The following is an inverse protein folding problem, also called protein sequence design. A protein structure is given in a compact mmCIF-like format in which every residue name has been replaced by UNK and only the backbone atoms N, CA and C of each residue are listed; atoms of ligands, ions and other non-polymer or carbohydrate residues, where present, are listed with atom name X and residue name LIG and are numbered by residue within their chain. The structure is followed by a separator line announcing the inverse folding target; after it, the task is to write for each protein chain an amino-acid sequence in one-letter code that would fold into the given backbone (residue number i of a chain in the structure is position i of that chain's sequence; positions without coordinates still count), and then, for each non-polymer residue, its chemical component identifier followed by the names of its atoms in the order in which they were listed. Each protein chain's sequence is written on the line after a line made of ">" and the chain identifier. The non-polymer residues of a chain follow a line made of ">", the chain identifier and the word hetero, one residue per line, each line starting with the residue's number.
data_IF_171859360393
#
_entry.id   IF_171859360393
#
_cell.length_a   1.000
_cell.length_b   1.000
_cell.length_c   1.000
_cell.angle_alpha   90.00
_cell.angle_beta   90.00
_cell.angle_gamma   90.00
#
_symmetry.space_group_name_H-M   'P 1'
#
loop_
_entity.id
_entity.type
_entity.pdbx_description
1 polymer ?
#
# COMPACT_ATOMS: atom_id res chain seq x y z
N UNK A 1 21.15 -11.10 -14.93
CA UNK A 1 20.20 -12.05 -14.46
C UNK A 1 18.78 -11.19 -13.65
N UNK A 2 18.19 -11.74 -14.29
CA UNK A 2 16.59 -10.68 -13.73
C UNK A 2 16.32 -11.79 -12.44
N UNK A 3 14.57 -11.23 -12.01
CA UNK A 3 14.32 -11.94 -10.91
C UNK A 3 13.58 -13.45 -11.64
N UNK A 4 13.26 -14.86 -10.79
CA UNK A 4 13.10 -15.93 -11.88
C UNK A 4 11.83 -15.76 -12.09
N UNK A 5 11.02 -16.05 -12.78
CA UNK A 5 9.67 -16.25 -13.26
C UNK A 5 8.97 -17.48 -12.53
N UNK A 6 7.97 -18.10 -12.41
CA UNK A 6 7.15 -18.91 -12.00
C UNK A 6 7.87 -20.41 -11.48
N UNK A 7 8.60 -20.63 -12.91
CA UNK A 7 9.04 -21.79 -13.85
C UNK A 7 10.35 -22.00 -13.19
N UNK A 8 11.21 -21.21 -13.06
CA UNK A 8 12.51 -20.63 -12.57
C UNK A 8 12.50 -20.62 -10.96
N UNK A 9 11.63 -20.12 -10.61
CA UNK A 9 11.49 -20.31 -8.90
C UNK A 9 11.14 -21.71 -8.46
N UNK A 10 10.19 -22.43 -9.78
CA UNK A 10 9.81 -23.67 -9.41
C UNK A 10 11.38 -24.87 -9.13
N UNK A 11 12.02 -24.18 -10.55
CA UNK A 11 13.32 -25.22 -10.34
C UNK A 11 14.64 -24.89 -9.37
N UNK A 12 14.48 -23.62 -9.17
CA UNK A 12 15.09 -23.27 -7.78
C UNK A 12 14.69 -24.25 -6.69
N UNK A 13 13.40 -23.69 -6.28
CA UNK A 13 12.96 -24.86 -5.19
C UNK A 13 12.90 -26.31 -4.99
N UNK A 14 13.17 -27.23 -6.54
CA UNK A 14 13.76 -28.68 -6.08
C UNK A 14 15.60 -28.91 -6.32
N UNK A 15 15.81 -27.64 -6.45
CA UNK A 15 17.24 -27.93 -6.36
C UNK A 15 17.88 -28.01 -4.78
N UNK A 16 17.18 -26.90 -3.99
CA UNK A 16 17.14 -26.43 -2.71
C UNK A 16 16.29 -27.69 -1.66
N UNK A 17 15.54 -28.20 -2.03
CA UNK A 17 14.71 -29.20 -1.43
C UNK A 17 14.93 -30.56 -1.49
N UNK A 18 15.99 -30.93 -2.38
CA UNK A 18 16.25 -32.32 -2.89
C UNK A 18 16.47 -33.17 -2.07
N UNK A 19 17.38 -33.00 -1.36
CA UNK A 19 17.71 -33.81 -0.18
C UNK A 19 16.90 -33.59 0.91
N UNK A 20 16.26 -32.58 1.42
CA UNK A 20 15.27 -32.32 2.34
C UNK A 20 14.05 -33.44 2.74
N UNK A 21 14.62 -33.98 4.07
CA UNK A 21 12.84 -35.33 4.37
C UNK A 21 11.97 -34.45 4.22
N UNK A 22 11.13 -34.06 3.73
CA UNK A 22 10.10 -33.40 2.90
C UNK A 22 8.42 -34.43 3.27
N UNK A 23 7.79 -33.81 4.08
CA UNK A 23 6.55 -34.45 4.55
C UNK A 23 5.41 -34.26 3.38
N UNK A 24 4.40 -35.86 2.85
CA UNK A 24 3.21 -35.30 2.50
C UNK A 24 2.35 -34.90 1.94
N UNK A 25 2.62 -33.63 2.90
CA UNK A 25 1.61 -32.62 2.83
C UNK A 25 2.23 -31.24 1.93
N UNK A 26 3.46 -31.34 1.38
CA UNK A 26 4.02 -30.36 0.85
C UNK A 26 3.34 -30.08 -0.47
N UNK A 27 3.54 -28.54 -0.48
CA UNK A 27 2.43 -27.96 -1.28
C UNK A 27 3.70 -27.03 -2.16
N UNK A 28 4.27 -27.58 -3.13
CA UNK A 28 4.55 -26.47 -3.81
C UNK A 28 4.03 -25.46 -4.79
N UNK A 29 3.13 -25.93 -5.50
CA UNK A 29 2.23 -24.79 -5.92
C UNK A 29 2.04 -23.84 -4.99
N UNK A 30 1.43 -23.81 -3.75
CA UNK A 30 1.04 -22.80 -2.79
C UNK A 30 2.64 -21.81 -2.73
N UNK A 31 3.51 -22.95 -2.44
CA UNK A 31 4.91 -22.10 -2.39
C UNK A 31 5.11 -20.80 -3.29
N UNK A 32 4.98 -21.17 -4.98
CA UNK A 32 5.05 -20.87 -5.64
C UNK A 32 4.56 -19.24 -6.25
N UNK A 33 3.10 -19.87 -5.74
CA UNK A 33 2.21 -18.49 -5.54
C UNK A 33 2.59 -17.71 -4.58
N UNK A 34 3.18 -18.11 -3.43
CA UNK A 34 3.58 -16.85 -2.61
C UNK A 34 4.74 -16.57 -1.89
N UNK A 35 5.66 -17.04 -3.01
CA UNK A 35 6.88 -16.77 -3.22
C UNK A 35 7.34 -16.06 -4.33
N UNK A 36 6.51 -14.31 -4.75
CA UNK A 36 6.50 -13.97 -6.05
C UNK A 36 7.48 -12.71 -5.34
N UNK A 37 8.92 -12.61 -6.32
CA UNK A 37 9.48 -11.62 -6.37
C UNK A 37 10.69 -12.33 -5.77
N UNK A 38 10.74 -12.92 -4.84
CA UNK A 38 11.52 -14.14 -4.54
C UNK A 38 13.48 -14.22 -5.31
N UNK A 39 14.62 -14.20 -5.01
CA UNK A 39 15.57 -14.53 -5.84
C UNK A 39 15.84 -15.88 -5.52
N UNK A 40 16.71 -16.35 -6.42
CA UNK A 40 17.26 -17.81 -5.40
C UNK A 40 18.02 -17.72 -4.36
N UNK A 41 18.49 -16.52 -3.90
CA UNK A 41 18.79 -16.31 -2.48
C UNK A 41 17.88 -16.47 -1.49
N UNK A 42 16.72 -15.88 -1.94
CA UNK A 42 14.99 -15.77 -0.86
C UNK A 42 14.77 -17.07 -0.86
N UNK A 43 14.63 -18.06 -1.70
CA UNK A 43 14.14 -19.55 -1.82
C UNK A 43 15.13 -20.45 -0.93
N UNK A 44 16.78 -20.29 -1.25
CA UNK A 44 17.19 -21.07 -0.35
C UNK A 44 17.13 -20.62 1.39
N UNK A 45 17.11 -19.31 1.33
CA UNK A 45 16.89 -19.01 2.79
C UNK A 45 15.62 -19.37 3.03
N UNK A 46 14.70 -19.49 2.46
CA UNK A 46 12.89 -19.91 3.00
C UNK A 46 13.36 -21.60 3.21
N UNK A 47 13.88 -22.16 2.54
CA UNK A 47 14.15 -23.80 2.33
C UNK A 47 15.22 -23.73 3.85
N UNK A 48 16.02 -23.20 4.04
CA UNK A 48 16.48 -23.10 5.07
C UNK A 48 15.99 -22.89 6.48
N UNK A 49 15.60 -21.71 6.55
CA UNK A 49 14.68 -21.61 7.72
C UNK A 49 13.38 -22.11 7.96
N UNK A 50 12.67 -23.02 6.69
CA UNK A 50 11.57 -23.98 7.18
C UNK A 50 12.32 -25.07 7.63
N UNK A 51 13.94 -25.69 7.51
CA UNK A 51 14.16 -26.69 8.20
C UNK A 51 14.85 -26.49 9.71
N UNK A 52 14.96 -25.36 9.67
CA UNK A 52 15.30 -24.54 11.42
C UNK A 52 14.49 -24.49 12.09
N UNK A 53 12.85 -24.16 11.24
CA UNK A 53 11.90 -24.28 12.34
C UNK A 53 10.91 -25.83 12.24
N UNK A 54 10.96 -26.77 11.67
CA UNK A 54 11.29 -28.24 11.57
C UNK A 54 12.15 -29.00 12.54
N UNK A 55 13.29 -28.55 12.87
CA UNK A 55 14.62 -28.68 13.79
C UNK A 55 14.17 -28.12 15.37
N UNK A 56 13.82 -27.01 15.12
CA UNK A 56 12.90 -26.76 16.65
C UNK A 56 11.51 -27.19 17.90
N UNK A 57 10.73 -27.84 16.27
CA UNK A 57 10.12 -28.43 16.78
C UNK A 57 10.40 -29.27 17.30
N UNK A 58 11.26 -30.62 17.00
CA UNK A 58 11.75 -31.67 17.18
C UNK A 58 13.02 -31.92 18.71
N UNK A 59 13.24 -30.21 18.99
CA UNK A 59 14.09 -30.22 20.22
C UNK A 59 14.04 -30.25 21.51
N UNK A 60 12.49 -30.40 21.66
CA UNK A 60 12.09 -30.99 23.15
C UNK A 60 12.33 -31.96 23.14
N UNK A 61 12.46 -33.08 22.10
CA UNK A 61 12.50 -34.72 21.97
C UNK A 61 13.94 -34.90 22.19
N UNK A 62 15.30 -34.00 21.89
CA UNK A 62 16.62 -34.05 21.47
C UNK A 62 17.33 -33.40 23.17
N UNK A 63 18.01 -34.82 23.86
CA UNK A 63 18.49 -34.90 24.80
C UNK A 63 19.78 -34.27 24.52
N UNK A 64 20.03 -32.58 24.95
CA UNK A 64 21.11 -31.80 24.78
C UNK A 64 22.56 -32.14 25.65
N UNK A 65 22.54 -32.98 26.39
CA UNK A 65 23.31 -33.13 27.15
C UNK A 65 23.85 -34.53 26.16
N UNK A 66 23.58 -35.16 25.62
CA UNK A 66 23.72 -36.30 24.56
C UNK A 66 24.97 -35.51 23.69
N UNK A 67 26.02 -36.45 22.92
CA UNK A 67 26.74 -35.87 21.69
C UNK A 67 26.56 -36.29 20.28
N UNK A 68 25.49 -37.31 20.21
CA UNK A 68 24.82 -37.76 19.21
C UNK A 68 23.07 -38.19 19.83
N UNK A 69 22.72 -37.87 18.33
CA UNK A 69 20.82 -37.44 18.23
C UNK A 69 20.74 -39.00 18.03
N UNK A 70 19.76 -39.60 18.21
CA UNK A 70 19.01 -40.47 18.79
C UNK A 70 18.53 -40.96 17.30
N UNK A 71 18.87 -41.85 16.60
CA UNK A 71 18.71 -42.13 15.17
C UNK A 71 16.93 -42.31 14.71
N UNK A 72 16.10 -42.51 15.66
CA UNK A 72 15.02 -42.78 15.66
C UNK A 72 14.48 -41.58 15.58
N UNK A 73 14.83 -40.49 16.09
CA UNK A 73 14.37 -39.29 16.16
C UNK A 73 14.58 -38.68 14.87
N UNK A 74 15.66 -38.68 14.27
CA UNK A 74 16.58 -38.40 13.01
C UNK A 74 15.96 -39.07 12.34
N UNK A 75 14.84 -40.66 11.59
CA UNK A 75 13.87 -40.64 11.16
C UNK A 75 13.26 -40.28 11.23
N UNK A 76 12.32 -39.49 12.20
CA UNK A 76 11.16 -39.29 12.44
C UNK A 76 11.18 -38.07 12.02
N UNK A 77 12.15 -37.28 11.42
CA UNK A 77 12.37 -35.67 11.21
C UNK A 77 12.18 -35.11 9.95
N UNK A 78 11.06 -35.03 9.58
CA UNK A 78 10.61 -34.32 8.47
C UNK A 78 10.01 -32.56 8.39
N UNK A 79 10.11 -31.95 7.26
CA UNK A 79 9.93 -30.43 7.30
C UNK A 79 8.58 -31.13 7.05
N UNK A 80 7.40 -29.74 7.25
CA UNK A 80 6.07 -29.60 7.29
C UNK A 80 5.48 -28.84 6.36
N UNK A 81 4.70 -28.62 5.43
CA UNK A 81 3.59 -27.72 4.72
C UNK A 81 4.00 -26.59 6.17
N UNK A 82 3.65 -26.42 7.10
CA UNK A 82 3.65 -25.57 7.84
C UNK A 82 4.94 -24.79 8.54
N UNK A 83 5.96 -25.70 8.88
CA UNK A 83 7.37 -24.78 8.96
C UNK A 83 7.36 -24.03 7.74
N UNK A 84 7.25 -24.35 6.16
CA UNK A 84 6.96 -23.08 5.40
C UNK A 84 6.64 -22.15 5.17
N UNK A 85 5.16 -22.50 6.00
CA UNK A 85 3.98 -21.17 6.48
C UNK A 85 4.91 -20.21 7.32
N UNK A 86 5.60 -20.55 8.39
CA UNK A 86 5.69 -19.64 9.23
C UNK A 86 6.80 -19.47 8.85
N UNK A 87 7.57 -19.98 7.94
CA UNK A 87 9.28 -19.47 7.58
C UNK A 87 9.04 -18.05 6.52
N UNK A 88 8.58 -18.07 5.37
CA UNK A 88 7.95 -17.34 4.80
C UNK A 88 7.52 -15.84 5.65
N UNK A 89 6.90 -16.32 6.88
CA UNK A 89 6.47 -14.84 7.62
C UNK A 89 7.54 -14.37 8.18
N UNK A 90 8.72 -14.74 8.03
CA UNK A 90 10.39 -14.61 8.34
C UNK A 90 11.52 -13.82 7.38
N UNK A 91 10.79 -13.93 6.60
CA UNK A 91 11.57 -13.87 5.13
C UNK A 91 11.38 -12.98 3.77
N UNK A 92 11.67 -11.25 3.64
CA UNK A 92 11.17 -10.72 3.04
C UNK A 92 12.00 -11.00 1.37
N UNK A 93 11.32 -10.40 0.54
CA UNK A 93 11.67 -11.20 -0.98
C UNK A 93 12.82 -9.78 -1.17
N UNK A 94 14.27 -10.34 -1.96
CA UNK A 94 15.03 -9.22 -1.98
C UNK A 94 14.69 -8.45 -3.37
N UNK A 95 13.80 -8.90 -4.01
CA UNK A 95 13.99 -8.47 -5.08
C UNK A 95 13.08 -7.23 -5.00
N UNK A 96 12.05 -6.98 -3.94
CA UNK A 96 11.79 -5.91 -2.83
C UNK A 96 11.69 -5.22 -2.20
N UNK A 97 12.88 -5.09 -1.59
CA UNK A 97 13.60 -4.30 -0.87
C UNK A 97 14.05 -2.62 -0.99
N UNK A 98 13.83 -2.48 -2.53
CA UNK A 98 14.02 -1.15 -2.44
C UNK A 98 12.54 -0.51 -3.16
N UNK A 99 11.42 -1.30 -3.24
CA UNK A 99 10.29 -0.83 -3.82
C UNK A 99 9.11 -1.37 -3.19
N UNK A 100 8.78 -1.10 -1.72
CA UNK A 100 7.85 -1.80 -0.81
C UNK A 100 6.47 -2.10 -1.91
N UNK A 101 6.11 -3.48 -2.07
CA UNK A 101 4.64 -3.83 -2.53
C UNK A 101 4.13 -3.83 -1.01
N UNK A 102 2.59 -3.34 -0.55
CA UNK A 102 1.62 -3.45 0.23
C UNK A 102 0.37 -4.08 -0.81
N UNK A 103 0.06 -4.88 0.50
CA UNK A 103 -1.26 -5.57 -0.11
C UNK A 103 -2.33 -4.75 0.89
N UNK A 104 -3.36 -3.83 0.29
CA UNK A 104 -3.96 -2.90 1.86
C UNK A 104 -5.05 -3.82 2.10
N UNK A 105 -5.04 -3.36 3.19
CA UNK A 105 -6.67 -4.04 4.14
C UNK A 105 -7.63 -3.47 4.02
N UNK A 106 -7.52 -2.03 3.68
CA UNK A 106 -8.10 -0.75 3.91
C UNK A 106 -9.89 -1.44 3.26
N UNK A 107 -10.71 -1.24 3.72
CA UNK A 107 -12.16 -1.51 3.33
C UNK A 107 -12.88 -0.14 2.90
N UNK A 108 -13.93 0.25 1.69
CA UNK A 108 -14.63 1.17 1.98
C UNK A 108 -15.06 1.54 3.42
N UNK A 109 -15.79 0.87 3.86
CA UNK A 109 -16.23 0.78 5.46
C UNK A 109 -15.61 1.75 6.26
N UNK A 110 -14.10 1.74 5.79
CA UNK A 110 -13.04 2.87 6.84
C UNK A 110 -12.84 3.84 6.15
N UNK A 111 -13.89 4.40 5.19
CA UNK A 111 -13.59 5.65 3.98
C UNK A 111 -14.73 6.30 4.51
N UNK A 112 -15.17 7.36 4.86
CA UNK A 112 -16.96 7.73 5.71
C UNK A 112 -16.74 9.12 4.38
N UNK A 113 -18.02 9.22 3.81
CA UNK A 113 -18.64 9.58 2.86
C UNK A 113 -17.94 9.47 1.28
N UNK A 114 -17.49 10.62 0.62
CA UNK A 114 -16.86 10.73 -1.05
C UNK A 114 -17.86 9.66 -2.03
N UNK A 115 -18.81 9.35 -2.21
CA UNK A 115 -20.08 8.49 -2.24
C UNK A 115 -19.43 8.36 -4.03
N UNK A 116 -19.64 9.54 -4.63
CA UNK A 116 -19.05 10.43 -5.93
C UNK A 116 -18.04 9.55 -6.31
N UNK A 117 -16.83 10.03 -5.46
CA UNK A 117 -15.71 9.94 -5.54
C UNK A 117 -15.45 8.26 -5.66
N UNK A 118 -16.01 7.67 -4.96
CA UNK A 118 -15.68 6.17 -4.73
C UNK A 118 -16.06 5.78 -6.21
N UNK A 119 -17.37 6.05 -6.66
CA UNK A 119 -17.98 5.58 -7.88
C UNK A 119 -17.05 5.39 -9.04
N UNK A 120 -16.35 7.14 -9.14
CA UNK A 120 -15.64 7.92 -10.26
C UNK A 120 -14.49 6.77 -10.46
N UNK A 121 -13.63 6.19 -9.09
CA UNK A 121 -12.77 5.75 -8.64
C UNK A 121 -12.88 4.22 -8.93
N UNK A 122 -13.96 3.88 -8.99
CA UNK A 122 -14.35 2.30 -9.14
C UNK A 122 -14.43 1.88 -10.97
N UNK A 123 -14.81 2.68 -11.37
CA UNK A 123 -15.32 3.59 -12.69
C UNK A 123 -13.44 3.46 -13.77
N UNK A 124 -12.66 3.95 -12.91
CA UNK A 124 -11.16 4.35 -13.27
C UNK A 124 -10.31 3.52 -13.30
N UNK A 125 -10.56 2.25 -12.17
CA UNK A 125 -9.79 1.57 -11.62
C UNK A 125 -10.12 0.22 -11.27
N UNK A 126 -11.10 0.17 -10.64
CA UNK A 126 -11.83 -1.05 -10.25
C UNK A 126 -12.10 -1.91 -11.55
N UNK A 127 -13.11 -1.60 -12.27
CA UNK A 127 -13.27 -2.21 -13.88
C UNK A 127 -12.62 -2.34 -14.70
N UNK A 128 -11.27 -1.73 -14.84
CA UNK A 128 -10.41 -1.68 -15.54
C UNK A 128 -9.28 -3.24 -15.38
N UNK A 129 -9.14 -2.86 -14.14
CA UNK A 129 -8.48 -4.49 -13.25
C UNK A 129 -8.88 -5.36 -13.70
N UNK A 130 -10.22 -4.83 -12.73
CA UNK A 130 -11.24 -6.63 -13.19
C UNK A 130 -11.97 -7.44 -14.37
N UNK A 131 -12.36 -6.07 -15.25
CA UNK A 131 -12.97 -6.26 -16.12
C UNK A 131 -12.38 -5.66 -17.45
N UNK A 132 -11.22 -6.31 -17.85
CA UNK A 132 -10.54 -5.32 -18.89
C UNK A 132 -11.47 -5.94 -20.31
N UNK A 133 -12.02 -7.05 -20.40
CA UNK A 133 -12.70 -7.82 -21.44
C UNK A 133 -14.07 -6.59 -21.99
N UNK A 134 -14.26 -5.77 -20.77
CA UNK A 134 -15.40 -5.14 -20.96
C UNK A 134 -14.77 -3.64 -21.64
N UNK A 135 -14.08 -2.70 -21.24
CA UNK A 135 -13.65 -1.85 -22.20
C UNK A 135 -13.26 -2.20 -24.02
N UNK A 136 -12.16 -3.35 -23.79
CA UNK A 136 -12.22 -4.12 -24.81
C UNK A 136 -13.85 -3.84 -26.34
N UNK A 137 -14.33 -4.49 -25.54
CA UNK A 137 -15.59 -4.91 -25.98
C UNK A 137 -16.48 -3.68 -26.52
N UNK A 138 -16.45 -2.46 -25.83
CA UNK A 138 -16.80 -1.50 -26.37
C UNK A 138 -15.83 0.02 -26.79
N UNK A 139 -14.72 -0.67 -27.15
CA UNK A 139 -13.80 0.26 -27.79
C UNK A 139 -13.06 1.13 -27.41
N UNK A 140 -13.58 1.32 -25.70
CA UNK A 140 -12.71 2.43 -25.22
C UNK A 140 -11.46 2.25 -24.24
N UNK A 141 -10.61 2.34 -24.42
CA UNK A 141 -9.32 2.59 -23.61
C UNK A 141 -9.24 2.98 -21.89
N UNK A 142 -9.00 2.37 -20.91
CA UNK A 142 -8.96 2.39 -20.04
C UNK A 142 -8.19 3.78 -19.36
N UNK A 143 -8.28 4.59 -18.67
CA UNK A 143 -7.56 5.90 -18.07
C UNK A 143 -6.18 5.36 -17.29
N UNK A 144 -4.97 5.40 -17.44
CA UNK A 144 -3.30 5.24 -17.28
C UNK A 144 -3.51 5.88 -16.12
N UNK A 145 -3.81 7.28 -15.92
CA UNK A 145 -3.21 8.19 -14.55
C UNK A 145 -4.86 8.62 -13.70
N UNK A 146 -5.03 8.76 -12.67
CA UNK A 146 -5.40 9.51 -12.02
C UNK A 146 -4.71 10.95 -11.13
N UNK A 147 -5.29 11.78 -10.57
CA UNK A 147 -4.94 12.71 -10.15
C UNK A 147 -5.59 12.45 -9.18
N UNK A 148 -5.48 12.66 -7.83
CA UNK A 148 -6.52 13.35 -6.63
C UNK A 148 -5.97 14.19 -5.97
N UNK A 149 -6.61 15.13 -6.08
CA UNK A 149 -6.41 16.64 -5.08
C UNK A 149 -7.02 17.26 -4.33
N UNK A 150 -7.04 17.63 -2.82
CA UNK A 150 -7.37 18.41 -1.90
C UNK A 150 -7.34 18.85 -0.61
N UNK A 151 -7.09 19.19 0.45
CA UNK A 151 -6.61 19.92 1.02
C UNK A 151 -5.90 18.52 2.03
N UNK A 152 -4.76 18.69 2.88
CA UNK A 152 -4.23 18.32 3.45
C UNK A 152 -5.33 17.22 4.60
N UNK A 153 -5.15 15.82 4.92
CA UNK A 153 -6.18 15.15 5.52
C UNK A 153 -7.49 14.89 5.14
N UNK A 154 -7.74 15.39 3.97
CA UNK A 154 -8.79 14.50 3.35
C UNK A 154 -9.27 12.89 3.28
N UNK A 155 -7.97 12.44 2.94
CA UNK A 155 -7.85 10.95 3.13
C UNK A 155 -8.31 10.72 1.93
N UNK A 156 -6.95 11.47 1.08
CA UNK A 156 -6.39 10.73 -0.52
C UNK A 156 -5.42 9.86 -0.34
N UNK A 157 -4.31 9.84 0.64
CA UNK A 157 -4.08 8.26 0.65
C UNK A 157 -4.98 6.84 1.30
N UNK A 158 -5.80 7.62 1.96
CA UNK A 158 -6.37 6.04 2.60
C UNK A 158 -7.95 5.55 1.21
N UNK A 159 -8.31 6.37 0.36
CA UNK A 159 -9.52 6.08 -0.62
C UNK A 159 -8.22 5.35 -1.47
N UNK A 160 -7.25 5.89 -1.71
CA UNK A 160 -5.74 4.84 -2.68
C UNK A 160 -6.10 3.49 -2.27
N UNK A 161 -5.76 3.60 -1.24
CA UNK A 161 -5.51 2.13 -0.26
C UNK A 161 -6.63 1.56 -0.63
N UNK A 162 -7.99 2.07 -0.01
CA UNK A 162 -9.21 1.52 0.09
C UNK A 162 -9.37 0.81 -1.56
N UNK A 163 -9.59 1.77 -2.62
CA UNK A 163 -9.94 1.22 -4.09
C UNK A 163 -8.77 0.23 -4.19
N UNK A 164 -7.73 0.09 -4.10
CA UNK A 164 -6.22 -1.07 -3.84
C UNK A 164 -6.85 -2.04 -3.85
N UNK A 165 -7.65 -2.19 -2.33
CA UNK A 165 -8.45 -3.23 -1.46
C UNK A 165 -9.22 -4.13 -2.37
N UNK A 166 -9.97 -2.94 -2.81
CA UNK A 166 -11.49 -3.72 -3.49
C UNK A 166 -11.17 -4.25 -4.69
N UNK A 167 -10.21 -3.38 -5.90
CA UNK A 167 -9.45 -4.29 -6.75
C UNK A 167 -8.43 -5.09 -6.93
N UNK A 168 -8.60 -5.76 -5.87
CA UNK A 168 -7.77 -6.63 -5.55
C UNK A 168 -6.01 -6.65 -6.09
N UNK A 169 -5.73 -5.59 -6.01
CA UNK A 169 -4.58 -4.67 -6.69
C UNK A 169 -3.06 -4.78 -5.75
N UNK A 170 -2.03 -4.79 -5.89
CA UNK A 170 -0.91 -4.80 -5.55
C UNK A 170 -0.49 -2.96 -5.16
N UNK A 171 -0.17 -2.46 -4.22
CA UNK A 171 -0.13 -0.99 -4.01
C UNK A 171 1.44 -0.35 -3.61
N UNK A 172 2.29 -0.35 -4.60
CA UNK A 172 3.23 0.65 -5.01
C UNK A 172 3.30 1.92 -4.29
N UNK A 173 3.94 2.25 -2.97
CA UNK A 173 3.47 3.86 -2.45
C UNK A 173 4.94 4.39 -3.06
N UNK A 174 4.92 5.42 -3.61
CA UNK A 174 6.14 6.29 -3.53
C UNK A 174 6.29 7.92 -3.21
N UNK A 175 6.61 8.06 -2.47
CA UNK A 175 6.86 9.44 -1.90
C UNK A 175 7.80 10.68 -2.78
N UNK A 176 7.21 11.81 -3.42
CA UNK A 176 7.69 12.67 -4.48
C UNK A 176 9.03 13.12 -3.88
N UNK A 177 9.29 13.31 -2.50
CA UNK A 177 10.94 13.72 -1.92
C UNK A 177 11.79 12.57 -2.14
N UNK A 178 11.16 11.06 -2.28
CA UNK A 178 12.29 10.00 -2.09
C UNK A 178 12.29 9.68 -3.37
N UNK A 179 12.17 9.94 -4.22
CA UNK A 179 12.68 9.73 -6.12
C UNK A 179 13.59 10.78 -6.06
N UNK A 180 13.31 12.17 -5.33
CA UNK A 180 14.59 13.21 -5.70
C UNK A 180 15.72 13.04 -4.96
N UNK A 181 15.21 12.59 -3.37
CA UNK A 181 16.51 12.59 -2.30
C UNK A 181 17.73 11.18 -2.58
N UNK A 182 16.41 10.11 -2.47
CA UNK A 182 17.40 9.04 -2.31
C UNK A 182 17.92 8.52 -3.73
N UNK A 183 18.05 9.13 -4.36
CA UNK A 183 18.38 8.55 -5.96
C UNK A 183 19.00 9.31 -6.68
N UNK A 184 19.51 10.84 -6.08
CA UNK A 184 20.91 11.79 -6.75
C UNK A 184 21.46 11.20 -8.00
N UNK A 185 21.45 11.49 -9.22
CA UNK A 185 22.19 10.78 -10.33
C UNK A 185 21.03 9.36 -10.99
N UNK A 186 20.34 8.85 -10.44
CA UNK A 186 20.00 7.62 -10.62
C UNK A 186 17.89 7.41 -10.65
N UNK A 187 17.27 8.91 -10.47
CA UNK A 187 15.93 8.76 -10.41
C UNK A 187 15.62 8.83 -11.50
N UNK A 188 16.01 8.38 -12.80
CA UNK A 188 15.29 7.73 -13.89
C UNK A 188 15.19 6.60 -13.88
N UNK A 189 16.35 5.85 -13.45
CA UNK A 189 16.24 4.69 -13.26
C UNK A 189 15.31 4.18 -12.20
N UNK A 190 15.39 4.47 -11.19
CA UNK A 190 14.36 4.42 -10.43
C UNK A 190 12.59 4.17 -10.30
N UNK A 191 12.58 5.51 -11.30
CA UNK A 191 11.11 5.22 -12.03
C UNK A 191 10.93 4.26 -12.88
N UNK A 192 11.60 3.49 -13.77
CA UNK A 192 11.97 2.40 -14.51
C UNK A 192 11.80 1.16 -14.16
N UNK A 193 12.44 0.89 -12.65
CA UNK A 193 12.54 -0.21 -11.70
C UNK A 193 10.67 0.05 -11.02
N UNK A 194 10.58 1.17 -11.02
CA UNK A 194 9.09 1.08 -10.20
C UNK A 194 7.97 0.11 -10.93
N UNK A 195 8.16 1.18 -12.64
CA UNK A 195 7.37 0.49 -13.43
C UNK A 195 7.23 -1.06 -14.26
N UNK A 196 8.58 -1.20 -13.96
CA UNK A 196 8.95 -3.14 -14.20
C UNK A 196 8.39 -3.65 -13.05
N UNK A 197 8.44 -3.57 -12.00
CA UNK A 197 8.29 -4.18 -10.66
C UNK A 197 6.40 -4.08 -10.65
N UNK A 198 5.59 -3.00 -11.02
CA UNK A 198 4.30 -2.53 -10.84
C UNK A 198 3.53 -3.91 -11.98
N UNK A 199 4.55 -3.84 -13.49
CA UNK A 199 4.22 -4.77 -14.67
C UNK A 199 4.01 -6.04 -13.67
N UNK A 200 5.47 -6.64 -13.63
CA UNK A 200 5.35 -7.65 -12.74
C UNK A 200 4.28 -8.05 -11.69
N UNK A 201 4.27 -7.13 -10.88
CA UNK A 201 2.71 -7.55 -9.91
C UNK A 201 1.41 -7.27 -10.18
N UNK A 202 1.09 -7.22 -11.43
CA UNK A 202 -0.15 -6.62 -12.28
C UNK A 202 -1.15 -7.76 -11.53
N UNK A 203 -2.52 -7.75 -11.31
CA UNK A 203 -2.97 -5.94 -11.18
C UNK A 203 -1.77 -5.19 -10.20
N UNK A 204 -1.59 -3.91 -10.61
CA UNK A 204 -1.03 -2.93 -9.77
C UNK A 204 -1.62 -1.60 -9.20
N UNK A 205 -1.43 -0.88 -8.61
CA UNK A 205 -1.33 0.87 -8.41
C UNK A 205 -0.18 1.12 -8.19
N UNK A 206 0.25 1.65 -9.06
CA UNK A 206 1.69 2.95 -8.34
C UNK A 206 1.08 3.98 -7.94
N UNK A 207 0.83 4.31 -6.35
CA UNK A 207 0.94 5.71 -5.73
C UNK A 207 1.75 6.84 -5.82
N UNK A 208 1.56 7.58 -6.11
CA UNK A 208 2.50 9.06 -5.84
C UNK A 208 2.44 10.01 -4.87
N UNK A 209 2.42 9.83 -3.72
CA UNK A 209 2.26 10.91 -2.29
C UNK A 209 3.00 12.37 -2.97
N UNK A 210 2.12 13.06 -2.05
CA UNK A 210 3.10 14.64 -2.22
C UNK A 210 3.84 14.69 -3.85
N UNK A 211 2.60 14.85 -5.09
CA UNK A 211 3.09 14.90 -6.30
C UNK A 211 3.41 15.91 -7.08
N UNK A 212 3.40 16.87 -6.05
CA UNK A 212 3.43 18.53 -6.39
C UNK A 212 5.25 18.88 -6.15
N UNK A 213 5.98 17.82 -5.51
CA UNK A 213 7.43 17.87 -5.17
C UNK A 213 8.21 17.51 -6.34
N UNK A 214 7.54 16.78 -7.02
CA UNK A 214 8.16 16.03 -8.50
C UNK A 214 7.33 16.66 -9.65
N UNK A 215 6.51 16.89 -9.93
CA UNK A 215 5.35 17.35 -10.63
C UNK A 215 5.79 19.10 -11.28
N UNK A 216 6.14 19.86 -10.08
CA UNK A 216 5.95 21.40 -10.20
C UNK A 216 6.13 21.40 -11.42
N UNK A 217 5.16 23.26 -11.59
CA UNK A 217 5.78 23.42 -13.26
C UNK A 217 7.32 23.94 -13.43
N UNK A 218 7.47 24.06 -14.24
CA UNK A 218 8.78 24.60 -14.74
C UNK A 218 9.12 25.98 -14.55
N UNK A 219 9.56 26.16 -13.39
CA UNK A 219 10.40 27.22 -12.97
C UNK A 219 11.65 27.71 -13.79
N UNK A 220 11.98 28.80 -14.03
CA UNK A 220 13.18 28.90 -15.35
C UNK A 220 14.11 28.94 -14.23
N UNK A 221 14.30 28.84 -13.14
CA UNK A 221 15.63 28.66 -12.13
C UNK A 221 16.56 27.91 -12.48
N UNK A 222 17.76 28.62 -13.29
CA UNK A 222 18.81 27.62 -13.79
C UNK A 222 19.59 27.06 -12.54
N UNK A 223 19.65 25.74 -11.92
CA UNK A 223 20.56 25.12 -10.88
C UNK A 223 20.03 23.87 -11.11
N UNK A 224 21.20 22.91 -10.27
CA UNK A 224 21.67 21.96 -11.12
C UNK A 224 20.31 20.42 -10.52
N UNK A 225 19.15 21.26 -9.76
CA UNK A 225 17.92 20.40 -9.19
C UNK A 225 16.98 20.48 -10.18
N UNK A 226 16.98 21.56 -10.53
CA UNK A 226 15.79 21.66 -11.82
C UNK A 226 15.85 20.93 -12.76
N UNK A 227 16.75 20.19 -13.23
CA UNK A 227 17.31 19.29 -14.27
C UNK A 227 17.20 17.75 -13.57
N UNK A 228 17.55 17.64 -12.35
CA UNK A 228 17.17 15.83 -11.74
C UNK A 228 15.65 15.99 -12.44
N UNK A 229 15.04 17.08 -11.77
CA UNK A 229 13.17 16.77 -11.56
C UNK A 229 12.71 16.79 -12.56
N UNK A 230 12.92 17.65 -13.96
CA UNK A 230 12.59 17.61 -15.02
C UNK A 230 12.98 15.97 -15.45
N UNK A 231 14.24 15.49 -15.32
CA UNK A 231 14.68 14.22 -15.90
C UNK A 231 13.74 13.11 -15.21
N UNK A 232 13.56 13.24 -13.95
CA UNK A 232 12.17 12.07 -13.39
C UNK A 232 10.59 12.44 -13.82
N UNK A 233 10.35 13.83 -13.98
CA UNK A 233 8.55 13.82 -14.92
C UNK A 233 8.98 13.36 -16.41
N UNK A 234 10.23 13.73 -16.97
CA UNK A 234 10.22 13.22 -18.53
C UNK A 234 10.13 11.66 -18.39
N UNK A 235 10.64 11.00 -17.77
CA UNK A 235 10.72 9.44 -17.36
C UNK A 235 9.61 9.18 -17.18
N UNK A 236 8.66 9.89 -16.14
CA UNK A 236 7.31 9.32 -15.70
C UNK A 236 6.39 9.17 -16.70
N UNK A 237 7.00 10.26 -17.90
CA UNK A 237 5.67 10.55 -18.62
C UNK A 237 6.19 9.36 -19.77
N UNK A 238 7.42 9.54 -19.81
CA UNK A 238 8.01 8.10 -20.84
C UNK A 238 7.70 6.50 -20.64
N UNK A 239 7.22 6.40 -19.24
CA UNK A 239 7.03 5.18 -18.96
C UNK A 239 5.37 4.62 -18.99
N UNK A 240 4.93 5.94 -18.68
CA UNK A 240 3.50 6.04 -18.84
C UNK A 240 2.72 5.95 -20.27
N UNK A 241 3.56 6.72 -21.17
CA UNK A 241 2.84 6.77 -22.80
C UNK A 241 4.09 5.06 -23.13
N UNK A 242 5.04 4.90 -22.90
CA UNK A 242 5.71 3.66 -23.45
C UNK A 242 4.59 2.68 -24.50
N UNK A 243 5.35 1.94 -25.32
CA UNK A 243 4.95 1.51 -26.71
C UNK A 243 4.50 -0.29 -25.67
N UNK A 244 5.00 -0.68 -24.61
CA UNK A 244 4.76 -1.71 -24.43
C UNK A 244 2.86 -1.41 -23.16
N UNK A 245 1.97 -1.89 -23.70
CA UNK A 245 1.12 -1.58 -23.12
C UNK A 245 0.79 -1.99 -21.18
N UNK A 246 0.40 -0.93 -20.62
CA UNK A 246 0.34 -0.45 -19.38
C UNK A 246 -0.72 -1.42 -18.62
N UNK A 247 -0.80 -3.35 -19.53
CA UNK A 247 -2.48 -3.73 -19.30
C UNK A 247 -2.01 -4.15 -17.35
N UNK A 248 -2.46 -3.62 -17.08
CA UNK A 248 -3.13 -3.81 -15.40
C UNK A 248 -2.48 -3.04 -14.35
N UNK A 249 -2.05 -2.06 -14.62
CA UNK A 249 -1.03 -0.80 -13.95
C UNK A 249 -1.82 0.49 -14.39
N UNK A 250 -1.90 0.83 -12.92
CA UNK A 250 -2.39 2.28 -12.90
C UNK A 250 -1.67 3.15 -12.23
N UNK A 251 -1.57 4.42 -12.49
CA UNK A 251 -0.69 5.48 -11.93
C UNK A 251 -2.05 6.48 -11.24
N UNK A 252 -2.24 6.41 -9.95
CA UNK A 252 -2.67 7.20 -8.88
C UNK A 252 -1.43 8.28 -8.35
N UNK A 253 -1.79 9.50 -8.77
CA UNK A 253 -1.22 10.61 -7.72
C UNK A 253 -2.07 11.60 -6.80
N UNK A 254 -1.26 11.87 -5.53
CA UNK A 254 -2.43 12.57 -4.81
C UNK A 254 -1.09 14.49 -5.15
N UNK A 255 -1.96 15.03 -4.35
CA UNK A 255 -1.50 16.42 -4.57
C UNK A 255 -1.89 17.14 -3.47
N UNK A 256 -1.89 17.89 -2.56
CA UNK A 256 -2.24 19.30 -1.74
C UNK A 256 -2.38 20.47 -2.79
N UNK A 257 -1.72 20.40 -3.88
CA UNK A 257 -1.52 21.60 -4.84
C UNK A 257 -1.55 21.51 -6.16
N UNK A 258 -3.10 21.17 -7.10
CA UNK A 258 -3.32 21.17 -7.76
C UNK A 258 -2.66 22.27 -9.24
N UNK A 259 -2.68 23.36 -8.68
CA UNK A 259 -2.19 24.62 -9.39
C UNK A 259 -0.76 24.23 -9.54
N UNK A 260 0.31 23.80 -8.99
CA UNK A 260 1.35 23.25 -9.36
C UNK A 260 1.95 22.30 -10.27
N UNK A 261 1.33 21.78 -10.67
CA UNK A 261 1.48 20.50 -11.84
C UNK A 261 1.04 21.20 -13.08
N UNK A 262 2.12 20.52 -13.66
CA UNK A 262 2.67 20.68 -15.14
C UNK A 262 1.77 20.17 -16.35
N UNK A 263 0.89 21.27 -16.51
CA UNK A 263 0.00 20.67 -17.46
C UNK A 263 0.37 19.83 -19.09
N UNK A 264 1.59 19.43 -18.81
CA UNK A 264 2.09 18.29 -19.88
C UNK A 264 1.84 17.05 -19.24
N UNK A 265 1.36 16.78 -18.20
CA UNK A 265 0.98 15.68 -16.83
C UNK A 265 -0.48 15.56 -17.36
N UNK A 266 -1.58 16.26 -17.83
CA UNK A 266 -2.78 16.47 -17.95
C UNK A 266 -3.23 15.85 -19.49
N UNK A 267 -2.19 15.23 -19.95
CA UNK A 267 -3.03 15.23 -21.76
C UNK A 267 -3.02 14.05 -21.69
N UNK A 268 -3.58 13.41 -22.33
CA UNK A 268 -4.58 12.23 -22.97
C UNK A 268 -3.18 11.00 -23.02
N UNK A 269 -3.99 9.77 -22.35
CA UNK A 269 -2.65 8.95 -21.98
C UNK A 269 -1.92 9.07 -20.83
N UNK A 270 -2.04 10.11 -20.20
CA UNK A 270 -1.45 10.10 -19.03
C UNK A 270 -2.24 10.30 -17.88
N UNK A 271 -2.86 11.41 -17.19
CA UNK A 271 -3.34 11.93 -15.59
C UNK A 271 -4.76 12.51 -16.45
N UNK A 272 -5.54 11.51 -17.06
CA UNK A 272 -6.42 11.85 -18.16
C UNK A 272 -7.77 12.17 -16.80
N UNK A 273 -7.88 11.76 -15.71
CA UNK A 273 -8.42 12.05 -14.53
C UNK A 273 -8.12 12.90 -13.33
N UNK A 274 -8.48 13.82 -13.04
CA UNK A 274 -8.81 14.65 -11.85
C UNK A 274 -9.58 14.38 -11.09
N UNK A 275 -9.79 14.11 -9.74
CA UNK A 275 -10.64 14.25 -8.98
C UNK A 275 -10.31 15.10 -7.89
N UNK A 276 -11.62 15.52 -7.62
CA UNK A 276 -11.54 16.14 -6.03
C UNK A 276 -11.87 15.74 -4.44
N UNK A 277 -11.03 15.54 -3.87
CA UNK A 277 -11.30 15.05 -2.73
C UNK A 277 -11.74 16.16 -1.59
N UNK A 278 -12.98 16.72 -1.46
CA UNK A 278 -13.39 18.13 -0.62
C UNK A 278 -12.94 17.71 0.86
N UNK A 279 -13.35 18.66 1.81
CA UNK A 279 -13.77 18.24 3.15
C UNK A 279 -15.03 17.83 2.99
N UNK A 280 -15.06 16.90 4.21
CA UNK A 280 -16.13 16.05 4.36
C UNK A 280 -16.99 17.22 4.95
N UNK A 281 -18.62 16.75 3.83
CA UNK A 281 -19.89 17.56 4.27
C UNK A 281 -20.27 16.88 5.98
N UNK A 282 -21.40 17.28 6.70
CA UNK A 282 -22.31 17.30 7.43
C UNK A 282 -22.18 15.28 7.95
N UNK A 283 -23.24 14.69 6.57
CA UNK A 283 -22.98 13.51 6.56
C UNK A 283 -22.09 12.34 6.51
N UNK A 284 -20.72 13.15 6.22
CA UNK A 284 -19.72 12.47 6.01
C UNK A 284 -19.00 12.38 7.33
N UNK A 285 -19.00 13.73 8.32
CA UNK A 285 -18.47 13.73 9.63
C UNK A 285 -19.15 12.85 10.36
N UNK A 286 -20.25 12.53 10.53
CA UNK A 286 -21.59 11.46 10.81
C UNK A 286 -20.77 10.45 10.89
N UNK A 287 -20.25 9.91 9.73
CA UNK A 287 -19.58 8.50 9.09
C UNK A 287 -18.16 8.51 9.61
N UNK A 288 -17.46 9.31 9.53
CA UNK A 288 -16.00 9.31 9.76
C UNK A 288 -15.81 9.39 11.62
N UNK A 289 -16.78 10.13 12.25
CA UNK A 289 -16.71 10.00 14.02
C UNK A 289 -17.47 8.43 14.05
N UNK A 290 -18.19 8.02 13.56
CA UNK A 290 -18.65 6.81 14.19
C UNK A 290 -17.57 5.57 13.77
N UNK A 291 -16.78 5.60 12.46
CA UNK A 291 -15.58 4.92 12.34
C UNK A 291 -14.44 4.91 13.29
N UNK A 292 -13.78 6.31 13.52
CA UNK A 292 -12.99 6.66 14.71
C UNK A 292 -13.61 6.08 16.44
N UNK A 293 -15.04 6.16 16.38
CA UNK A 293 -15.14 5.78 17.55
C UNK A 293 -15.79 4.49 18.16
N UNK A 294 -15.93 3.77 16.84
CA UNK A 294 -16.63 2.14 16.84
C UNK A 294 -16.24 1.53 18.17
N UNK A 295 -14.64 1.46 18.53
CA UNK A 295 -14.08 0.97 19.35
C UNK A 295 -13.61 1.68 20.44
N UNK A 296 -14.38 2.83 20.97
CA UNK A 296 -14.20 3.30 22.26
C UNK A 296 -15.35 3.61 22.60
N UNK A 297 -15.20 3.58 24.52
CA UNK A 297 -15.89 3.20 25.37
C UNK A 297 -16.47 4.76 25.59
N UNK A 298 -17.26 4.76 24.44
CA UNK A 298 -18.25 5.95 25.20
C UNK A 298 -19.31 6.07 26.02
N UNK A 299 -19.28 7.01 26.50
CA UNK A 299 -20.62 7.69 27.73
C UNK A 299 -21.82 7.50 26.86
N UNK A 300 -22.75 8.11 27.71
CA UNK A 300 -24.11 8.55 27.04
C UNK A 300 -24.43 9.86 26.70
N UNK A 301 -23.60 9.56 25.31
CA UNK A 301 -24.44 10.85 24.04
C UNK A 301 -23.99 10.17 22.93
N UNK A 302 -24.62 11.08 21.81
CA UNK A 302 -24.42 10.74 20.77
C UNK A 302 -22.99 11.54 19.77
N UNK A 303 -22.23 10.93 19.29
CA UNK A 303 -20.92 11.88 19.14
C UNK A 303 -21.82 11.98 17.34
N UNK A 304 -22.97 12.10 16.87
CA UNK A 304 -23.14 12.41 15.79
C UNK A 304 -23.74 14.04 16.09
N UNK A 305 -24.17 14.17 17.12
CA UNK A 305 -24.54 15.70 17.63
C UNK A 305 -23.85 16.85 17.40
N UNK A 306 -22.07 16.41 17.19
CA UNK A 306 -21.16 16.90 17.34
C UNK A 306 -20.57 17.53 15.43
N UNK A 307 -21.65 16.84 14.63
CA UNK A 307 -21.14 17.11 13.19
C UNK A 307 -21.32 18.42 13.00
N UNK A 308 -22.18 19.20 13.37
CA UNK A 308 -22.33 20.21 13.03
C UNK A 308 -21.42 21.44 13.56
N UNK A 309 -20.71 21.08 14.90
CA UNK A 309 -19.84 22.06 15.14
C UNK A 309 -17.97 21.53 14.18
N UNK A 310 -18.11 20.73 13.99
CA UNK A 310 -16.92 20.17 13.28
C UNK A 310 -16.98 21.28 11.25
N UNK A 311 -17.73 21.68 11.33
CA UNK A 311 -17.58 22.26 10.02
C UNK A 311 -16.02 22.68 9.66
N UNK A 312 -15.17 22.59 8.42
CA UNK A 312 -13.37 22.91 8.01
C UNK A 312 -12.72 21.63 8.73
N UNK A 313 -13.18 21.19 9.41
CA UNK A 313 -12.11 19.24 10.14
C UNK A 313 -12.20 18.87 8.71
N UNK A 314 -10.78 18.34 8.84
CA UNK A 314 -10.62 17.37 7.51
C UNK A 314 -11.15 16.06 8.52
N UNK A 315 -10.93 14.76 7.62
CA UNK A 315 -10.61 12.96 8.18
C UNK A 315 -9.18 13.25 9.33
N UNK A 316 -8.92 13.55 9.34
CA UNK A 316 -6.95 13.36 10.11
C UNK A 316 -7.58 14.60 10.94
N UNK A 317 -8.66 15.73 11.14
CA UNK A 317 -8.57 16.49 12.29
C UNK A 317 -9.71 15.88 12.92
N UNK A 318 -10.52 15.15 12.62
CA UNK A 318 -11.68 14.03 13.30
C UNK A 318 -11.43 13.00 14.13
N UNK A 319 -10.36 12.52 13.16
CA UNK A 319 -9.45 11.59 13.80
C UNK A 319 -8.68 12.15 15.10
N UNK A 320 -7.90 12.75 15.19
CA UNK A 320 -7.02 13.70 15.89
C UNK A 320 -8.22 14.02 17.12
N UNK A 321 -9.06 14.44 16.78
CA UNK A 321 -10.32 15.18 18.30
C UNK A 321 -11.02 13.37 19.04
N UNK A 322 -11.30 12.49 18.11
CA UNK A 322 -11.51 11.28 18.70
C UNK A 322 -10.09 10.77 19.58
N UNK A 323 -9.11 10.65 19.56
CA UNK A 323 -7.77 10.27 19.93
C UNK A 323 -7.59 10.79 20.99
N UNK A 324 -7.36 12.59 21.09
CA UNK A 324 -7.48 13.55 21.92
C UNK A 324 -8.36 13.68 23.42
N UNK A 325 -9.63 13.57 22.83
CA UNK A 325 -10.84 13.02 24.12
C UNK A 325 -10.79 11.95 24.84
N UNK A 326 -10.19 10.75 23.85
CA UNK A 326 -9.79 9.12 24.57
C UNK A 326 -8.97 9.33 25.47
N UNK A 327 -7.46 10.45 25.15
CA UNK A 327 -6.60 10.57 26.30
C UNK A 327 -6.80 11.56 27.22
N UNK A 328 -7.72 12.70 27.08
CA UNK A 328 -8.37 13.37 27.87
C UNK A 328 -8.90 12.37 29.29
N UNK A 329 -9.91 11.97 28.82
CA UNK A 329 -10.35 10.41 29.54
C UNK A 329 -9.32 9.66 30.57
N UNK A 330 -8.03 9.07 29.85
CA UNK A 330 -7.43 8.48 30.35
C UNK A 330 -6.59 9.26 31.59
N UNK A 331 -6.35 10.25 31.11
CA UNK A 331 -5.88 11.63 32.19
C UNK A 331 -6.09 11.42 33.56
N UNK A 332 -7.78 11.50 33.29
CA UNK A 332 -8.46 11.98 33.85
C UNK A 332 -8.76 10.53 35.08
N UNK A 333 -8.19 9.04 34.47
CA UNK A 333 -8.39 8.04 35.28
C UNK A 333 -9.82 7.78 35.12
N UNK A 334 -10.70 7.95 33.92
CA UNK A 334 -12.11 7.58 33.84
C UNK A 334 -12.08 6.81 32.58
N UNK A 335 -12.97 5.39 32.78
CA UNK A 335 -13.30 3.97 31.62
C UNK A 335 -14.04 4.10 30.85
N UNK A 336 -14.65 5.47 30.74
CA UNK A 336 -15.57 5.40 29.20
C UNK A 336 -15.24 7.62 29.06
N UNK A 337 -15.37 8.10 27.74
CA UNK A 337 -15.06 8.95 27.08
C UNK A 337 -16.30 9.74 27.05
N UNK A 338 -16.94 10.93 27.92
CA UNK A 338 -17.82 11.73 28.37
C UNK A 338 -18.28 12.67 27.38
N UNK A 339 -19.11 13.26 27.11
CA UNK A 339 -19.57 14.48 26.19
C UNK A 339 -18.60 15.59 26.45
N UNK A 340 -17.96 15.65 27.98
CA UNK A 340 -17.42 16.92 28.12
C UNK A 340 -15.78 16.50 27.92
N UNK A 341 -15.34 15.91 27.88
CA UNK A 341 -14.06 15.46 27.34
C UNK A 341 -14.02 15.23 25.59
N UNK A 342 -14.36 14.94 24.86
CA UNK A 342 -14.71 15.41 23.57
C UNK A 342 -15.03 16.67 22.96
N UNK A 343 -15.75 17.71 23.86
CA UNK A 343 -15.66 19.21 23.98
C UNK A 343 -14.53 19.67 23.86
N UNK A 344 -14.26 19.35 24.92
CA UNK A 344 -12.08 19.70 25.51
C UNK A 344 -11.20 19.49 24.27
N UNK A 345 -12.00 18.05 23.64
CA UNK A 345 -11.10 17.69 22.70
C UNK A 345 -10.91 18.87 21.51
N UNK A 346 -11.94 19.24 21.15
CA UNK A 346 -12.84 19.88 19.37
C UNK A 346 -12.01 21.41 20.39
N UNK A 347 -12.45 21.82 21.73
CA UNK A 347 -11.19 23.24 21.54
C UNK A 347 -9.80 22.79 21.29
N UNK A 348 -8.91 21.54 21.70
CA UNK A 348 -7.98 21.79 21.21
C UNK A 348 -7.00 21.37 19.56
N UNK A 349 -7.96 21.08 19.29
CA UNK A 349 -7.72 20.66 17.80
C UNK A 349 -8.72 21.47 17.01
N UNK A 350 -7.57 22.40 16.63
CA UNK A 350 -7.86 23.31 15.10
C UNK A 350 -7.68 22.80 13.97
N UNK A 351 -9.21 23.39 13.24
CA UNK A 351 -9.50 22.91 11.68
C UNK A 351 -8.31 23.35 10.83
N UNK A 352 -7.70 21.96 9.78
CA UNK A 352 -6.48 22.57 8.87
C UNK A 352 -7.07 23.04 7.98
N UNK A 353 -8.60 23.11 7.44
CA UNK A 353 -9.00 24.10 6.22
C UNK A 353 -9.82 25.50 7.53
N UNK A 354 -8.50 26.65 6.49
CA UNK A 354 -9.18 27.58 6.92
C UNK A 354 -10.36 27.92 6.11
N UNK A 355 -11.25 28.90 6.39
CA UNK A 355 -12.30 29.03 5.89
C UNK A 355 -11.16 30.59 4.92
#
# INVERSE_FOLDING_TARGET
>A
IGVPDKNGRAEILAIHTRDMPISDDFNAEWLLDNTYGFVGADISALVRESAMKALRRYLPEINLDEDEIPPEVIEKMEVKMEDFHLAIKDIEPSALREVYIEVPQVSWDQVGGLEEVKERLKESIEWPLNRPESFEHFGIKPPRGIILFGAPGTGKTLIAKAIANEARANFITIKGPELISKWVGESEKAVREVFKKAKQASPSIIFLDEFESIAGMRRNNSGDGSDAMNRVVNQLLSSMDGVESMEGVIVVAATNRPEMIDPALLRSGRFERVLHIPPPDKESIKQILKIHTADMPLGKFNVDDFASRLDNYTGADIEAICRESALIAMRANKKTVSKKFFEQAIERVRPTVTP
#
